data_IF_552454005855
#
_entry.id   IF_552454005855
#
_cell.length_a   1.000
_cell.length_b   1.000
_cell.length_c   1.000
_cell.angle_alpha   90.00
_cell.angle_beta   90.00
_cell.angle_gamma   90.00
#
_symmetry.space_group_name_H-M   'P 1'
#
loop_
_entity.id
_entity.type
_entity.pdbx_description
1 polymer ?
#
# COMPACT_ATOMS: atom_id res chain seq x y z
N UNK A 1 -13.96 13.54 -15.71
CA UNK A 1 -12.29 12.74 -15.54
C UNK A 1 -12.07 11.99 -14.07
N UNK A 2 -12.37 12.38 -13.37
CA UNK A 2 -12.28 11.44 -12.05
C UNK A 2 -13.28 11.32 -11.55
N UNK A 3 -14.46 10.89 -12.41
CA UNK A 3 -15.88 9.82 -11.75
C UNK A 3 -15.62 8.62 -12.49
N UNK A 4 -14.95 8.17 -13.88
CA UNK A 4 -15.19 7.29 -14.52
C UNK A 4 -14.06 6.61 -13.82
N UNK A 5 -13.24 6.64 -13.27
CA UNK A 5 -12.33 6.02 -12.24
C UNK A 5 -12.82 5.90 -11.02
N UNK A 6 -13.52 6.19 -10.31
CA UNK A 6 -14.44 5.84 -9.20
C UNK A 6 -15.08 4.75 -9.10
N UNK A 7 -16.09 5.03 -10.36
CA UNK A 7 -16.82 4.25 -10.60
C UNK A 7 -16.54 3.07 -10.79
N UNK A 8 -15.50 3.20 -11.40
CA UNK A 8 -15.12 1.68 -12.11
C UNK A 8 -14.41 0.56 -10.93
N UNK A 9 -13.94 1.59 -9.87
CA UNK A 9 -13.38 0.88 -8.38
C UNK A 9 -14.58 0.85 -8.04
N UNK A 10 -15.60 0.78 -7.72
CA UNK A 10 -16.66 0.93 -6.75
C UNK A 10 -17.78 -0.38 -7.60
N UNK A 11 -18.01 -0.02 -9.20
CA UNK A 11 -18.17 -1.63 -9.85
C UNK A 11 -17.29 -2.88 -9.31
N UNK A 12 -16.03 -2.59 -9.41
CA UNK A 12 -15.26 -3.80 -8.99
C UNK A 12 -15.13 -4.74 -7.96
N UNK A 13 -15.30 -3.27 -7.25
CA UNK A 13 -15.61 -3.50 -5.29
C UNK A 13 -16.67 -3.83 -5.16
N UNK A 14 -17.59 -3.87 -5.56
CA UNK A 14 -19.18 -4.02 -5.41
C UNK A 14 -19.63 -5.88 -5.38
N UNK A 15 -18.50 -6.48 -5.85
CA UNK A 15 -18.57 -7.96 -5.63
C UNK A 15 -17.28 -8.77 -4.69
N UNK A 16 -16.63 -7.70 -4.12
CA UNK A 16 -15.99 -7.93 -3.20
C UNK A 16 -16.19 -7.85 -2.02
N UNK A 17 -16.53 -9.27 -1.31
CA UNK A 17 -16.62 -9.16 0.59
C UNK A 17 -16.11 -8.62 1.03
N UNK A 18 -14.75 -8.35 0.72
CA UNK A 18 -13.77 -7.07 1.34
C UNK A 18 -13.98 -5.98 0.83
N UNK A 19 -14.33 -5.29 1.55
CA UNK A 19 -14.62 -3.56 1.03
C UNK A 19 -13.23 -2.78 1.28
N UNK A 20 -11.87 -3.24 1.09
CA UNK A 20 -10.43 -2.59 1.62
C UNK A 20 -9.64 -2.36 0.52
N UNK A 21 -9.34 -1.22 0.04
CA UNK A 21 -8.69 -0.95 -1.51
C UNK A 21 -7.48 -0.79 -0.15
N UNK A 22 -6.40 -1.49 -1.13
CA UNK A 22 -4.96 -0.89 -0.82
C UNK A 22 -4.58 -0.02 -2.15
N UNK A 23 -4.20 1.10 -1.39
CA UNK A 23 -3.80 2.14 -2.42
C UNK A 23 -2.13 2.47 -1.96
N UNK A 24 -1.57 1.42 -3.53
CA UNK A 24 -0.03 1.57 -4.12
C UNK A 24 0.54 2.73 -4.04
N UNK A 25 -0.55 3.16 -5.34
CA UNK A 25 -0.26 4.45 -6.36
C UNK A 25 0.32 5.63 -5.30
N UNK A 26 0.97 6.58 -6.18
CA UNK A 26 1.83 7.65 -5.98
C UNK A 26 0.49 8.95 -5.64
N UNK A 27 0.59 9.57 -4.29
CA UNK A 27 -0.45 10.61 -4.26
C UNK A 27 -0.87 11.47 -5.37
N UNK A 28 -0.07 11.46 -6.64
CA UNK A 28 -0.28 12.56 -7.96
C UNK A 28 -1.27 11.56 -8.47
N UNK A 29 -1.40 10.57 -8.15
CA UNK A 29 -1.97 9.44 -9.34
C UNK A 29 -3.96 9.00 -8.42
N UNK A 30 -2.96 8.94 -7.25
CA UNK A 30 -4.47 9.02 -6.12
C UNK A 30 -5.49 9.78 -6.60
N UNK A 31 -4.86 11.85 -6.56
CA UNK A 31 -5.59 12.87 -6.61
C UNK A 31 -7.09 12.45 -7.45
N UNK A 32 -6.63 11.86 -8.20
CA UNK A 32 -7.37 12.19 -9.76
C UNK A 32 -8.79 11.10 -9.18
N UNK A 33 -8.46 10.01 -8.17
CA UNK A 33 -9.72 9.30 -7.36
C UNK A 33 -10.70 10.24 -6.21
N UNK A 34 -11.92 9.93 -5.95
CA UNK A 34 -13.06 11.15 -5.24
C UNK A 34 -13.16 10.03 -4.18
N UNK A 35 -12.26 10.26 -3.17
CA UNK A 35 -12.02 9.72 -2.02
C UNK A 35 -13.91 9.27 -1.30
N UNK A 36 -14.00 10.08 -1.29
CA UNK A 36 -15.16 10.56 -0.80
C UNK A 36 -16.11 9.91 -1.32
N UNK A 37 -16.27 9.39 -2.64
CA UNK A 37 -17.18 8.87 -3.15
C UNK A 37 -16.92 7.18 -3.08
N UNK A 38 -15.86 6.73 -2.62
CA UNK A 38 -15.26 5.12 -2.91
C UNK A 38 -16.41 4.58 -1.24
N UNK A 39 -16.53 3.45 -1.92
CA UNK A 39 -17.24 2.39 -1.07
C UNK A 39 -16.54 1.22 -0.54
N UNK A 40 -15.21 1.99 -0.09
CA UNK A 40 -14.73 0.89 0.50
C UNK A 40 -13.31 1.84 1.60
N UNK A 41 -12.86 1.10 2.42
CA UNK A 41 -12.19 1.37 3.39
C UNK A 41 -10.20 1.78 2.82
N UNK A 42 -9.87 2.91 2.72
CA UNK A 42 -8.65 3.08 2.11
C UNK A 42 -7.77 2.86 3.10
N UNK A 43 -6.54 2.23 2.67
CA UNK A 43 -5.31 1.33 3.33
C UNK A 43 -4.43 2.06 2.85
N UNK A 44 -3.44 2.95 2.79
CA UNK A 44 -2.19 3.16 2.16
C UNK A 44 -0.55 2.56 2.98
N UNK A 45 -0.02 1.58 2.16
CA UNK A 45 0.81 1.45 3.09
C UNK A 45 2.31 2.19 2.53
N UNK A 46 3.28 2.54 3.49
CA UNK A 46 3.89 3.66 3.67
C UNK A 46 5.42 2.73 4.06
N UNK A 47 6.04 3.08 2.94
CA UNK A 47 7.46 1.78 3.00
C UNK A 47 8.73 3.22 3.74
N UNK A 48 9.38 2.95 5.16
CA UNK A 48 10.57 3.90 5.01
C UNK A 48 11.58 2.80 5.07
N UNK A 49 12.61 3.68 5.39
CA UNK A 49 13.87 3.41 4.53
C UNK A 49 14.98 3.78 5.84
N UNK A 50 15.58 2.65 6.79
CA UNK A 50 16.60 3.66 7.35
C UNK A 50 17.80 4.11 6.64
N UNK A 51 18.20 5.39 6.68
CA UNK A 51 19.37 5.94 6.53
C UNK A 51 19.94 6.77 7.91
N UNK A 52 21.51 6.42 8.30
CA UNK A 52 22.18 7.16 9.26
C UNK A 52 21.58 7.25 10.59
N UNK A 53 20.65 5.98 10.69
CA UNK A 53 19.99 5.76 12.39
C UNK A 53 18.74 6.53 12.56
N UNK A 54 18.10 6.87 10.92
CA UNK A 54 16.38 7.22 11.41
C UNK A 54 15.22 7.00 10.05
N UNK A 55 14.94 5.93 10.28
CA UNK A 55 13.42 5.55 9.14
C UNK A 55 13.05 7.33 8.39
N UNK A 56 12.90 7.07 7.23
CA UNK A 56 12.08 7.89 6.22
C UNK A 56 11.73 7.36 4.69
N UNK A 57 10.70 7.91 4.35
CA UNK A 57 10.02 7.49 2.80
C UNK A 57 11.41 8.57 1.75
N UNK A 58 12.22 6.59 1.56
CA UNK A 58 12.95 7.57 -0.13
C UNK A 58 12.30 6.63 -0.99
N UNK A 59 11.69 7.93 -1.70
CA UNK A 59 10.75 7.45 -2.63
C UNK A 59 11.49 6.98 -3.59
N UNK A 60 12.45 6.53 -4.48
CA UNK A 60 13.08 5.21 -5.05
C UNK A 60 12.53 4.59 -4.54
N UNK A 61 13.25 3.79 -3.62
CA UNK A 61 12.62 2.52 -2.95
C UNK A 61 11.41 2.29 -2.92
N UNK A 62 10.64 3.41 -2.10
CA UNK A 62 9.25 3.34 -1.99
C UNK A 62 8.60 2.83 -3.02
N UNK A 63 8.66 3.56 -4.72
CA UNK A 63 8.55 3.33 -5.80
C UNK A 63 8.35 1.71 -5.92
N UNK A 64 9.84 1.09 -6.05
CA UNK A 64 9.80 -0.31 -6.06
C UNK A 64 9.13 -1.19 -5.34
N UNK A 65 8.76 -0.84 -3.52
CA UNK A 65 8.49 -1.57 -2.71
C UNK A 65 6.88 -1.79 -2.77
N UNK A 66 6.23 -0.66 -3.63
CA UNK A 66 4.97 -0.61 -4.33
C UNK A 66 4.67 -1.22 -4.65
N UNK A 67 5.81 -1.64 -6.10
CA UNK A 67 5.48 -2.45 -7.46
C UNK A 67 6.01 -3.78 -6.25
N UNK A 68 6.54 -4.34 -5.65
CA UNK A 68 6.94 -5.38 -5.01
C UNK A 68 6.18 -6.08 -4.48
N UNK A 69 4.91 -5.41 -3.44
CA UNK A 69 3.99 -5.81 -3.03
C UNK A 69 2.61 -6.26 -3.93
N UNK A 70 2.67 -5.43 -4.53
CA UNK A 70 2.05 -5.70 -5.93
C UNK A 70 2.02 -7.29 -6.24
N UNK A 71 2.90 -7.68 -6.91
CA UNK A 71 3.82 -8.92 -7.17
C UNK A 71 3.74 -9.71 -5.94
N UNK A 72 3.98 -9.60 -5.17
CA UNK A 72 3.57 -10.38 -3.66
C UNK A 72 2.22 -11.04 -3.72
N UNK A 73 1.53 -10.01 -3.46
CA UNK A 73 0.32 -10.68 -4.02
C UNK A 73 -0.60 -11.20 -4.91
N UNK A 74 -0.05 -10.68 -6.35
CA UNK A 74 -0.69 -11.46 -7.01
C UNK A 74 0.25 -13.26 -6.84
N UNK A 75 1.74 -13.41 -6.91
CA UNK A 75 2.46 -14.24 -6.81
C UNK A 75 1.41 -15.27 -5.70
N UNK A 76 1.46 -14.82 -4.50
CA UNK A 76 0.62 -15.80 -3.32
C UNK A 76 -0.95 -15.81 -3.15
N UNK A 77 -1.55 -14.90 -4.24
CA UNK A 77 -2.90 -14.84 -4.83
C UNK A 77 -3.39 -14.85 -3.74
N UNK A 78 -3.19 -13.50 -2.86
CA UNK A 78 -4.03 -12.81 -1.42
C UNK A 78 -5.53 -12.59 -1.63
N UNK A 79 -6.21 -12.60 -0.62
CA UNK A 79 -7.51 -12.55 -1.19
C UNK A 79 -7.93 -11.67 -0.23
N UNK A 80 -7.08 -11.39 0.72
CA UNK A 80 -7.60 -10.51 2.07
C UNK A 80 -6.39 -9.26 2.28
N UNK A 81 -7.14 -8.57 2.36
CA UNK A 81 -5.96 -7.04 2.86
C UNK A 81 -4.42 -7.41 3.77
N UNK A 82 -5.15 -7.94 4.72
CA UNK A 82 -4.42 -7.98 6.15
C UNK A 82 -3.44 -9.48 6.00
N UNK A 83 -3.24 -9.89 4.82
CA UNK A 83 -2.45 -10.59 4.37
C UNK A 83 -0.82 -10.07 4.18
N UNK A 84 -1.28 -8.64 3.66
CA UNK A 84 -0.04 -7.92 3.38
C UNK A 84 0.59 -7.44 4.19
N UNK A 85 0.11 -7.53 5.76
CA UNK A 85 1.16 -7.22 6.72
C UNK A 85 2.20 -8.39 6.70
N UNK A 86 2.26 -9.33 6.23
CA UNK A 86 3.37 -10.23 6.31
C UNK A 86 4.77 -10.28 4.62
N UNK A 87 4.23 -9.19 4.20
CA UNK A 87 5.31 -8.61 3.27
C UNK A 87 6.53 -8.48 4.02
N UNK A 88 7.62 -9.48 2.75
CA UNK A 88 8.57 -9.22 3.22
C UNK A 88 9.53 -9.31 2.36
N UNK A 89 9.56 -8.67 1.08
CA UNK A 89 10.52 -9.01 0.57
C UNK A 89 11.54 -7.60 0.47
N UNK A 90 12.69 -8.10 -0.06
CA UNK A 90 13.58 -6.76 -0.01
C UNK A 90 14.14 -6.24 1.47
N UNK A 91 13.86 -7.29 2.30
CA UNK A 91 14.01 -6.14 3.53
C UNK A 91 13.13 -5.62 4.11
N UNK A 92 11.78 -5.77 3.80
CA UNK A 92 10.96 -4.78 4.69
C UNK A 92 10.16 -5.72 5.19
N UNK A 93 9.66 -4.91 6.70
CA UNK A 93 8.51 -5.85 7.56
C UNK A 93 8.00 -4.84 8.33
N UNK A 94 6.45 -5.23 8.06
CA UNK A 94 5.70 -4.34 8.93
C UNK A 94 5.59 -3.92 10.54
N UNK A 95 5.53 -2.81 10.45
CA UNK A 95 5.87 -1.96 12.33
C UNK A 95 4.49 -1.71 12.93
N UNK A 96 3.56 -2.65 13.55
CA UNK A 96 1.94 -2.88 13.99
C UNK A 96 2.18 -1.12 14.65
N UNK A 97 3.17 -0.68 15.98
CA UNK A 97 2.96 0.53 16.29
C UNK A 97 3.07 1.86 15.91
N UNK A 98 3.27 1.78 14.65
CA UNK A 98 3.86 2.87 13.93
C UNK A 98 2.44 2.54 12.57
N UNK A 99 1.79 1.56 12.48
CA UNK A 99 0.37 1.15 11.81
C UNK A 99 -1.00 1.47 12.22
N UNK A 100 -1.75 2.15 11.46
CA UNK A 100 -3.45 2.29 11.96
C UNK A 100 -3.97 1.90 10.61
N UNK A 101 -5.58 1.93 11.21
CA UNK A 101 -6.54 1.80 9.76
C UNK A 101 -6.20 2.41 8.96
N UNK A 102 -5.91 3.52 8.72
CA UNK A 102 -5.70 3.44 6.99
C UNK A 102 -4.35 3.70 6.97
N UNK A 103 -2.97 3.65 7.18
CA UNK A 103 -1.39 3.50 7.23
C UNK A 103 -1.15 2.61 7.64
N UNK A 104 -0.40 1.45 6.86
CA UNK A 104 0.52 0.19 7.40
C UNK A 104 1.96 1.02 7.10
N UNK A 105 2.39 0.86 8.24
CA UNK A 105 4.23 1.10 7.81
C UNK A 105 4.97 -0.01 7.63
N UNK A 106 5.83 0.28 6.90
CA UNK A 106 6.88 -1.15 6.26
C UNK A 106 7.93 -0.57 6.68
N UNK A 107 9.23 -0.77 7.37
CA UNK A 107 10.31 -0.82 7.60
C UNK A 107 11.43 -1.66 6.75
N UNK A 108 12.92 -0.95 6.33
CA UNK A 108 13.44 -1.48 5.75
C UNK A 108 14.53 -0.70 6.47
N UNK A 109 15.69 -1.92 7.02
CA UNK A 109 16.81 -1.22 7.88
C UNK A 109 17.96 -1.40 6.78
N UNK A 110 18.89 -0.35 7.15
CA UNK A 110 20.26 0.02 6.15
C UNK A 110 20.95 -1.55 6.05
N UNK A 111 21.19 -1.98 4.94
CA UNK A 111 21.99 -3.02 4.66
C UNK A 111 23.40 -2.40 4.55
N UNK A 112 23.83 -3.10 5.77
CA UNK A 112 25.18 -2.78 6.26
C UNK A 112 25.82 -3.13 4.84
N UNK A 113 26.48 -2.49 4.11
CA UNK A 113 27.45 -2.96 2.53
C UNK A 113 28.70 -3.57 3.11
#
# INVERSE_FOLDING_TARGET
>A
MGEEITDVINARMADSEDKVLINLASNEYFKAVKKKALKADIITPRFEDEKNGQYKVISFYAKKARGLMVKYAADNKLTSAEQLKQFDLAGYYYVDELSDDKTWTFRRDEADA
#
